data_IF_445944098492
#
_entry.id   IF_445944098492
#
_cell.length_a   1.000
_cell.length_b   1.000
_cell.length_c   1.000
_cell.angle_alpha   90.00
_cell.angle_beta   90.00
_cell.angle_gamma   90.00
#
_symmetry.space_group_name_H-M   'P 1'
#
loop_
_entity.id
_entity.type
_entity.pdbx_description
1 polymer ?
#
# COMPACT_ATOMS: atom_id res chain seq x y z
N UNK A 1 -0.30 9.51 -24.44
CA UNK A 1 0.39 10.26 -23.30
C UNK A 1 1.88 10.85 -23.87
N UNK A 2 1.80 12.08 -22.89
CA UNK A 2 3.24 12.57 -23.86
C UNK A 2 4.26 12.50 -22.96
N UNK A 3 5.26 12.15 -23.80
CA UNK A 3 6.69 11.18 -23.32
C UNK A 3 7.51 11.85 -22.36
N UNK A 4 7.55 13.55 -22.70
CA UNK A 4 8.48 14.07 -21.86
C UNK A 4 7.95 14.78 -20.46
N UNK A 5 6.51 14.70 -20.91
CA UNK A 5 5.99 14.75 -19.28
C UNK A 5 6.27 13.69 -18.34
N UNK A 6 5.58 12.13 -18.69
CA UNK A 6 5.92 11.30 -18.11
C UNK A 6 7.27 11.36 -17.81
N UNK A 7 8.07 11.47 -18.14
CA UNK A 7 9.94 10.96 -17.85
C UNK A 7 10.24 12.03 -16.82
N UNK A 8 10.00 13.75 -17.24
CA UNK A 8 10.09 14.38 -16.27
C UNK A 8 9.39 14.46 -14.72
N UNK A 9 8.06 13.87 -14.74
CA UNK A 9 7.22 13.37 -13.70
C UNK A 9 7.63 12.08 -12.85
N UNK A 10 8.02 11.39 -13.99
CA UNK A 10 9.42 9.76 -12.85
C UNK A 10 10.37 10.64 -12.31
N UNK A 11 10.80 11.45 -13.06
CA UNK A 11 12.38 11.89 -12.82
C UNK A 11 11.86 12.38 -11.02
N UNK A 12 10.99 13.29 -11.30
CA UNK A 12 10.65 13.56 -9.94
C UNK A 12 10.39 13.26 -9.22
N UNK A 13 9.52 11.68 -9.24
CA UNK A 13 9.06 10.92 -8.16
C UNK A 13 10.27 9.82 -7.81
N UNK A 14 11.23 9.52 -8.34
CA UNK A 14 12.21 8.45 -8.74
C UNK A 14 12.82 8.39 -7.26
N UNK A 15 13.40 9.53 -6.90
CA UNK A 15 13.94 9.48 -5.44
C UNK A 15 13.19 9.05 -4.55
N UNK A 16 11.59 9.30 -4.45
CA UNK A 16 10.92 8.91 -3.37
C UNK A 16 10.50 7.20 -3.59
N UNK A 17 10.13 7.16 -5.28
CA UNK A 17 9.80 6.06 -5.02
C UNK A 17 10.99 4.71 -4.48
N UNK A 18 12.27 5.17 -4.98
CA UNK A 18 13.86 4.28 -4.69
C UNK A 18 13.77 4.25 -3.41
N UNK A 19 13.60 5.18 -2.56
CA UNK A 19 13.55 5.64 -0.95
C UNK A 19 12.43 4.33 -0.29
N UNK A 20 11.36 4.47 -0.39
CA UNK A 20 9.48 3.82 -0.27
C UNK A 20 10.38 1.77 -0.24
N UNK A 21 11.06 2.07 -1.35
CA UNK A 21 11.13 0.41 -2.48
C UNK A 21 12.58 -0.41 -1.50
N UNK A 22 13.68 0.44 -1.08
CA UNK A 22 14.51 0.45 -0.18
C UNK A 22 14.32 -0.16 1.04
N UNK A 23 13.74 0.97 1.38
CA UNK A 23 13.06 1.24 3.13
C UNK A 23 12.63 -0.56 3.07
N UNK A 24 11.35 -0.53 2.33
CA UNK A 24 10.64 -1.57 2.58
C UNK A 24 11.26 -3.01 2.17
N UNK A 25 12.43 -3.14 1.31
CA UNK A 25 13.20 -4.02 0.98
C UNK A 25 14.04 -4.43 1.99
N UNK A 26 14.97 -3.42 2.46
CA UNK A 26 15.56 -3.47 4.09
C UNK A 26 15.10 -4.54 4.88
N UNK A 27 14.13 -3.31 5.15
CA UNK A 27 13.43 -3.67 6.80
C UNK A 27 12.34 -5.64 6.27
N UNK A 28 12.21 -5.60 5.18
CA UNK A 28 11.76 -7.34 5.05
C UNK A 28 13.19 -8.32 5.79
N UNK A 29 14.11 -7.50 4.99
CA UNK A 29 15.82 -8.66 5.11
C UNK A 29 16.08 -8.43 6.76
N UNK A 30 15.82 -6.86 7.20
CA UNK A 30 15.38 -7.25 8.80
C UNK A 30 14.85 -8.51 9.19
N UNK A 31 13.33 -8.39 9.00
CA UNK A 31 13.00 -9.43 9.31
C UNK A 31 13.20 -11.08 9.21
N UNK A 32 13.43 -11.23 7.70
CA UNK A 32 14.01 -12.48 7.39
C UNK A 32 15.16 -12.98 8.44
N UNK A 33 16.18 -11.76 8.64
CA UNK A 33 17.57 -12.72 9.41
C UNK A 33 17.26 -12.29 10.65
N UNK A 34 16.48 -11.91 11.15
CA UNK A 34 15.95 -12.66 12.43
C UNK A 34 14.72 -13.42 12.45
N UNK A 35 14.15 -13.85 11.78
CA UNK A 35 13.40 -15.09 11.90
C UNK A 35 13.55 -16.26 12.01
N UNK A 36 15.37 -17.00 12.09
CA UNK A 36 16.04 -18.03 12.64
C UNK A 36 16.07 -17.87 14.18
N UNK A 37 16.40 -16.90 14.40
CA UNK A 37 16.99 -16.59 15.88
C UNK A 37 15.25 -16.54 16.96
N UNK A 38 14.11 -15.95 16.17
CA UNK A 38 12.38 -15.86 17.25
C UNK A 38 12.54 -17.15 17.11
N UNK A 39 12.09 -18.10 15.86
CA UNK A 39 11.33 -19.37 16.36
C UNK A 39 12.84 -20.07 17.33
N UNK A 40 14.32 -19.91 17.37
CA UNK A 40 14.62 -20.64 18.04
C UNK A 40 14.58 -20.38 19.87
N UNK A 41 13.97 -19.50 20.10
CA UNK A 41 14.17 -18.72 21.39
C UNK A 41 12.56 -19.20 22.23
N UNK A 42 13.21 -20.21 23.10
CA UNK A 42 12.25 -21.02 24.00
C UNK A 42 11.59 -20.09 24.82
N UNK A 43 10.21 -20.34 24.69
CA UNK A 43 8.80 -19.14 25.38
C UNK A 43 8.73 -18.34 24.43
N UNK A 44 9.56 -18.37 23.13
CA UNK A 44 8.53 -16.65 22.33
C UNK A 44 7.22 -16.95 22.06
N UNK A 45 6.72 -18.84 21.43
CA UNK A 45 5.35 -19.32 21.58
C UNK A 45 4.75 -19.39 22.63
N UNK A 46 4.91 -19.46 23.89
CA UNK A 46 4.49 -19.72 25.06
C UNK A 46 3.63 -17.94 25.55
N UNK A 47 4.90 -17.45 25.22
CA UNK A 47 4.18 -16.27 25.76
C UNK A 47 2.78 -15.71 24.66
N UNK A 48 3.30 -15.67 23.01
CA UNK A 48 2.38 -15.20 22.12
C UNK A 48 0.65 -15.69 23.01
N UNK A 49 0.92 -17.11 23.11
CA UNK A 49 -0.30 -18.37 23.35
C UNK A 49 -0.84 -17.31 24.98
N UNK A 50 0.24 -17.38 25.75
CA UNK A 50 -0.11 -16.55 27.26
C UNK A 50 -1.12 -15.06 26.49
N UNK A 51 -0.49 -14.54 25.40
CA UNK A 51 -2.06 -13.21 25.57
C UNK A 51 -3.43 -13.27 25.44
N UNK A 52 -3.65 -12.27 25.82
CA UNK A 52 -5.34 -12.00 25.68
C UNK A 52 -5.68 -12.65 23.84
N UNK A 53 -6.73 -13.01 23.68
CA UNK A 53 -6.81 -13.09 21.78
C UNK A 53 -7.45 -12.11 21.19
N UNK A 54 -7.81 -10.97 21.62
CA UNK A 54 -8.35 -9.74 21.38
C UNK A 54 -6.71 -9.07 21.39
N UNK A 55 -5.69 -8.89 21.96
CA UNK A 55 -4.55 -8.65 21.37
C UNK A 55 -3.62 -9.32 20.70
N UNK A 56 -3.68 -10.55 20.31
CA UNK A 56 -3.20 -11.10 19.13
C UNK A 56 -3.98 -11.07 18.24
N UNK A 57 -4.79 -10.82 17.66
CA UNK A 57 -5.80 -9.94 16.56
C UNK A 57 -4.94 -8.82 15.92
N UNK A 58 -5.39 -8.11 16.98
CA UNK A 58 -4.19 -6.51 16.80
C UNK A 58 -2.56 -6.44 16.32
N UNK A 59 -2.35 -7.37 17.12
CA UNK A 59 -0.80 -7.71 16.85
C UNK A 59 -0.53 -8.43 15.56
N UNK A 60 -1.45 -9.49 15.43
CA UNK A 60 -1.49 -10.07 13.87
C UNK A 60 -0.32 -11.08 14.41
N UNK A 61 -0.42 -11.72 15.52
CA UNK A 61 0.12 -13.40 15.82
C UNK A 61 -0.70 -14.04 16.87
N UNK A 62 -1.94 -14.23 15.81
CA UNK A 62 -3.20 -15.31 16.08
C UNK A 62 -2.40 -16.73 15.80
N UNK A 63 -1.40 -17.39 15.43
CA UNK A 63 -1.18 -18.65 15.15
C UNK A 63 0.26 -18.26 15.74
N UNK A 64 0.93 -19.76 16.39
CA UNK A 64 2.10 -19.96 16.66
C UNK A 64 3.50 -19.49 15.48
N UNK A 65 4.70 -18.81 15.82
CA UNK A 65 5.27 -18.34 14.15
C UNK A 65 5.97 -19.73 14.27
N UNK A 66 5.51 -20.61 13.01
CA UNK A 66 5.92 -21.66 12.96
C UNK A 66 7.18 -21.85 11.62
N UNK A 67 6.44 -21.01 10.46
CA UNK A 67 7.16 -20.73 9.04
C UNK A 67 7.24 -18.80 9.18
N UNK A 68 8.67 -18.77 8.37
CA UNK A 68 8.78 -17.73 7.53
C UNK A 68 7.55 -16.93 7.30
N UNK A 69 6.77 -17.44 6.42
CA UNK A 69 5.53 -16.83 5.60
C UNK A 69 5.01 -16.28 7.04
N UNK A 70 4.33 -17.07 7.76
CA UNK A 70 3.61 -16.42 8.69
C UNK A 70 4.21 -15.28 9.77
N UNK A 71 4.92 -15.41 9.97
CA UNK A 71 5.99 -14.54 10.57
C UNK A 71 5.94 -13.14 9.53
N UNK A 72 5.98 -12.77 8.33
CA UNK A 72 5.99 -12.07 7.36
C UNK A 72 4.70 -11.38 7.22
N UNK A 73 3.36 -12.55 7.42
CA UNK A 73 2.29 -12.34 7.08
C UNK A 73 1.69 -11.56 8.57
N UNK A 74 2.17 -11.78 9.69
CA UNK A 74 1.99 -11.00 11.01
C UNK A 74 2.73 -9.91 11.06
N UNK A 75 3.71 -9.89 10.82
CA UNK A 75 4.33 -8.72 11.32
C UNK A 75 4.65 -7.50 10.41
N UNK A 76 5.14 -7.82 9.04
CA UNK A 76 5.42 -6.97 8.10
C UNK A 76 4.48 -6.78 7.27
N UNK A 77 3.49 -7.47 6.62
CA UNK A 77 2.05 -7.14 5.70
C UNK A 77 0.96 -6.83 6.84
N UNK A 78 1.10 -7.23 7.76
CA UNK A 78 -0.06 -6.51 8.76
C UNK A 78 0.14 -5.34 9.28
N UNK A 79 1.26 -4.43 9.42
CA UNK A 79 1.09 -3.38 10.04
C UNK A 79 2.32 -2.46 9.15
N UNK A 80 3.66 -2.67 9.01
CA UNK A 80 4.66 -1.90 8.10
C UNK A 80 4.75 -2.17 6.76
N UNK A 81 4.59 -3.19 6.01
CA UNK A 81 4.04 -2.61 4.17
C UNK A 81 2.67 -1.25 4.65
N UNK A 82 1.82 -1.52 5.35
CA UNK A 82 0.57 -0.58 5.39
C UNK A 82 1.17 0.67 5.68
N UNK A 83 2.20 0.84 6.46
CA UNK A 83 2.53 2.57 6.85
C UNK A 83 3.04 2.42 5.96
N UNK A 84 4.29 1.79 5.49
CA UNK A 84 5.24 2.49 4.03
C UNK A 84 4.14 2.50 3.03
N UNK A 85 3.51 2.32 2.76
CA UNK A 85 2.72 2.17 1.36
C UNK A 85 1.81 2.70 1.46
N UNK A 86 1.36 3.45 2.88
CA UNK A 86 0.21 4.54 2.78
C UNK A 86 0.75 5.94 2.80
N UNK A 87 2.34 5.92 3.30
CA UNK A 87 2.97 6.91 3.10
C UNK A 87 3.27 7.93 1.89
N UNK A 88 4.17 6.40 1.12
CA UNK A 88 4.21 6.49 -0.21
C UNK A 88 2.96 7.09 -1.11
N UNK A 89 2.03 6.15 -0.97
CA UNK A 89 0.42 6.14 -2.08
C UNK A 89 -0.02 8.03 -1.45
N UNK A 90 -0.07 8.41 -0.15
CA UNK A 90 -0.77 9.20 -0.37
C UNK A 90 0.13 10.75 -0.08
N UNK A 91 1.43 10.50 0.10
CA UNK A 91 2.38 12.07 -0.17
C UNK A 91 2.84 11.89 -1.91
N UNK A 92 2.74 10.48 -2.52
CA UNK A 92 3.43 11.05 -4.27
C UNK A 92 1.44 10.99 -4.86
N UNK A 93 0.94 11.12 -4.47
CA UNK A 93 -0.50 11.40 -5.30
C UNK A 93 -0.75 12.65 -4.88
N UNK A 94 -0.44 13.06 -3.91
CA UNK A 94 -0.59 14.98 -3.70
C UNK A 94 0.61 15.64 -4.30
N UNK A 95 2.00 14.95 -4.15
CA UNK A 95 2.86 15.83 -5.01
C UNK A 95 2.48 15.90 -6.36
N UNK A 96 1.97 14.92 -6.79
CA UNK A 96 1.41 15.04 -8.10
C UNK A 96 0.35 15.89 -8.97
N UNK A 97 -0.40 16.25 -8.25
CA UNK A 97 -0.98 16.96 -8.94
C UNK A 97 -1.33 18.60 -7.49
N UNK A 98 -2.00 18.03 -6.61
CA UNK A 98 -2.03 19.29 -5.65
C UNK A 98 -0.60 19.83 -5.43
N UNK A 99 0.21 19.66 -5.11
CA UNK A 99 1.41 20.84 -5.00
C UNK A 99 1.65 21.51 -6.14
N UNK A 100 1.37 20.79 -7.22
CA UNK A 100 1.74 21.77 -8.79
C UNK A 100 0.46 22.58 -8.25
N UNK A 101 -0.37 22.82 -8.06
CA UNK A 101 -1.80 23.38 -8.13
C UNK A 101 -1.29 25.31 -7.04
N UNK A 102 -1.30 24.36 -5.80
CA UNK A 102 -0.75 25.13 -4.54
C UNK A 102 0.64 25.87 -5.10
N UNK A 103 1.48 25.58 -5.27
CA UNK A 103 2.67 25.93 -5.87
C UNK A 103 3.11 27.06 -7.14
N UNK A 104 1.85 27.48 -7.72
CA UNK A 104 1.30 27.80 -9.28
C UNK A 104 2.11 27.29 -10.40
N UNK A 105 2.86 26.04 -10.03
CA UNK A 105 3.34 25.38 -11.19
C UNK A 105 2.71 24.94 -12.29
N UNK A 106 1.18 24.54 -12.26
CA UNK A 106 0.15 24.41 -12.98
C UNK A 106 0.16 25.00 -13.89
N UNK A 107 0.48 26.66 -13.77
CA UNK A 107 -0.41 27.31 -15.23
C UNK A 107 1.27 26.73 -16.07
N UNK A 108 2.54 26.79 -15.92
CA UNK A 108 3.77 26.06 -16.70
C UNK A 108 3.19 25.38 -17.39
N UNK A 109 2.85 24.21 -17.02
CA UNK A 109 2.24 22.75 -17.29
C UNK A 109 0.97 22.62 -18.62
N UNK A 110 -0.01 24.23 -18.35
CA UNK A 110 -1.29 24.04 -19.01
C UNK A 110 -0.51 25.27 -19.59
N UNK A 111 0.36 25.74 -20.12
CA UNK A 111 0.90 26.16 -20.85
C UNK A 111 1.70 25.75 -22.27
N UNK A 112 1.65 24.48 -21.82
CA UNK A 112 2.53 23.29 -22.99
C UNK A 112 0.95 23.12 -23.87
N UNK A 113 1.25 22.80 -24.84
CA UNK A 113 -0.13 22.27 -25.54
C UNK A 113 -0.49 20.54 -25.10
N UNK A 114 -0.29 20.73 -24.07
CA UNK A 114 -0.97 19.17 -23.29
C UNK A 114 -2.25 19.44 -22.62
N UNK A 115 -3.17 18.34 -22.77
CA UNK A 115 -4.28 18.80 -22.21
C UNK A 115 -4.44 18.44 -21.05
N UNK A 116 -5.68 19.08 -19.88
CA UNK A 116 -5.88 18.34 -18.43
C UNK A 116 -5.70 16.96 -18.27
N UNK A 117 -6.63 16.37 -18.73
CA UNK A 117 -6.99 15.14 -19.14
C UNK A 117 -5.72 14.19 -19.56
N UNK A 118 -4.76 14.66 -20.28
CA UNK A 118 -3.62 14.08 -20.56
C UNK A 118 -2.39 14.08 -19.41
N UNK A 119 -2.65 15.39 -18.51
CA UNK A 119 -1.99 15.41 -17.45
C UNK A 119 -2.24 14.75 -16.56
N UNK A 120 -3.47 14.72 -16.01
CA UNK A 120 -4.10 14.14 -15.02
C UNK A 120 -3.69 12.43 -15.01
N UNK A 121 -3.71 11.43 -16.50
CA UNK A 121 -3.50 10.26 -16.80
C UNK A 121 -2.13 10.04 -17.01
N UNK A 122 -1.37 10.93 -16.89
CA UNK A 122 0.32 10.81 -16.86
C UNK A 122 0.72 10.60 -15.39
N UNK A 123 0.12 11.63 -14.82
CA UNK A 123 0.03 11.40 -13.27
C UNK A 123 -0.50 10.20 -12.61
N UNK A 124 -1.42 9.74 -12.83
CA UNK A 124 -2.30 8.70 -12.74
C UNK A 124 -0.72 7.12 -12.70
N UNK A 125 -0.35 7.47 -14.19
CA UNK A 125 0.26 6.21 -14.77
C UNK A 125 1.67 6.12 -13.71
N UNK A 126 2.49 7.70 -13.52
CA UNK A 126 3.56 7.49 -12.69
C UNK A 126 2.75 6.97 -11.00
N UNK A 127 2.06 7.33 -10.69
CA UNK A 127 1.72 7.35 -9.19
C UNK A 127 1.87 5.24 -9.33
N UNK A 128 1.16 4.65 -10.32
CA UNK A 128 0.75 3.07 -10.60
C UNK A 128 1.86 2.75 -10.62
N UNK A 129 2.60 3.19 -11.80
CA UNK A 129 4.17 2.89 -11.79
C UNK A 129 4.92 2.73 -10.14
N UNK A 130 5.17 3.60 -9.64
CA UNK A 130 5.54 3.49 -8.27
C UNK A 130 5.14 2.64 -7.78
N UNK A 131 3.85 2.62 -7.37
CA UNK A 131 3.69 1.54 -6.34
C UNK A 131 4.07 0.18 -7.05
N UNK A 132 3.68 0.03 -8.56
CA UNK A 132 3.90 -2.00 -8.57
C UNK A 132 5.84 -1.68 -8.65
N UNK A 133 6.50 -0.64 -8.71
CA UNK A 133 7.96 -1.25 -8.50
C UNK A 133 8.33 -1.28 -7.19
N UNK A 134 7.65 -0.41 -6.14
CA UNK A 134 7.78 -0.59 -4.85
C UNK A 134 7.37 -2.69 -4.32
N UNK A 135 6.02 -2.71 -4.95
CA UNK A 135 5.76 -3.83 -4.66
C UNK A 135 6.46 -5.06 -5.28
N UNK A 136 7.05 -4.69 -6.55
CA UNK A 136 7.72 -5.67 -6.80
C UNK A 136 9.34 -5.96 -6.68
N UNK A 137 9.85 -4.88 -6.13
CA UNK A 137 10.81 -4.99 -5.23
C UNK A 137 10.43 -5.40 -3.84
N UNK A 138 9.90 -5.22 -3.26
CA UNK A 138 9.05 -6.53 -2.09
C UNK A 138 8.96 -7.46 -2.56
N UNK A 139 8.73 -8.28 -3.80
CA UNK A 139 8.81 -9.48 -3.94
C UNK A 139 9.66 -9.86 -3.70
N UNK A 140 10.91 -9.46 -4.84
CA UNK A 140 11.73 -9.90 -5.53
C UNK A 140 12.62 -9.68 -4.43
N UNK A 141 13.05 -8.78 -3.30
CA UNK A 141 13.25 -8.94 -1.37
C UNK A 141 13.25 -10.05 -0.94
N UNK A 142 12.31 -10.33 -1.19
CA UNK A 142 11.48 -11.39 -0.25
C UNK A 142 12.15 -12.62 -0.56
N UNK A 143 12.12 -13.32 -1.71
CA UNK A 143 12.78 -13.82 -2.41
C UNK A 143 14.24 -14.19 -2.25
N UNK A 144 14.69 -12.76 -2.56
CA UNK A 144 16.50 -12.65 -2.27
C UNK A 144 17.04 -13.31 -0.86
N UNK A 145 16.28 -12.50 -0.20
CA UNK A 145 15.95 -12.28 1.50
C UNK A 145 15.68 -14.18 1.96
N UNK A 146 14.97 -14.66 1.85
CA UNK A 146 14.77 -16.26 2.06
C UNK A 146 15.82 -17.34 1.59
N UNK A 147 16.50 -16.78 -0.01
CA UNK A 147 17.67 -17.63 -0.06
C UNK A 147 19.27 -17.30 0.45
N UNK A 148 19.05 -15.63 0.77
CA UNK A 148 20.55 -15.53 1.72
C UNK A 148 19.89 -15.61 2.71
N UNK A 149 18.92 -16.27 3.38
CA UNK A 149 18.71 -15.72 5.05
C UNK A 149 18.42 -17.16 5.92
N UNK A 150 17.60 -18.19 4.83
CA UNK A 150 17.12 -19.38 5.03
C UNK A 150 17.82 -20.59 4.56
N UNK A 151 18.48 -21.52 5.66
CA UNK A 151 19.00 -22.59 5.38
C UNK A 151 17.85 -23.31 3.82
N UNK A 152 16.58 -23.99 4.75
CA UNK A 152 16.35 -24.45 4.05
C UNK A 152 14.90 -23.85 2.77
N UNK A 153 14.90 -22.49 2.48
CA UNK A 153 14.47 -21.95 1.81
C UNK A 153 12.85 -22.38 1.74
N UNK A 154 11.82 -22.09 2.92
CA UNK A 154 10.74 -22.19 3.42
C UNK A 154 9.65 -21.52 2.58
N UNK A 155 10.09 -20.20 1.81
CA UNK A 155 9.39 -19.91 1.95
C UNK A 155 8.56 -19.95 0.14
N UNK A 156 6.85 -20.52 0.71
CA UNK A 156 6.34 -20.39 -0.17
C UNK A 156 5.85 -19.30 -1.40
N UNK A 157 6.92 -19.65 -2.28
CA UNK A 157 7.10 -18.38 -3.74
C UNK A 157 4.98 -18.15 -3.96
N UNK A 158 4.71 -18.99 -4.67
CA UNK A 158 3.55 -18.95 -4.96
C UNK A 158 2.14 -17.86 -3.58
N UNK A 159 2.08 -18.21 -2.57
CA UNK A 159 1.63 -18.30 -1.56
C UNK A 159 2.12 -16.04 -1.62
N UNK A 160 3.44 -16.25 -1.36
CA UNK A 160 4.35 -14.60 -1.35
C UNK A 160 4.03 -14.10 -2.10
N UNK A 161 3.65 -14.28 -3.59
CA UNK A 161 3.19 -13.43 -4.68
C UNK A 161 2.17 -13.20 -4.49
N UNK A 162 0.89 -14.43 -3.80
CA UNK A 162 -0.73 -13.45 -3.85
C UNK A 162 -0.46 -12.57 -2.88
N UNK A 163 0.35 -12.42 -1.88
CA UNK A 163 0.07 -11.64 -0.74
C UNK A 163 0.32 -10.20 -1.28
N UNK A 164 1.21 -10.30 -2.11
CA UNK A 164 2.03 -8.79 -2.80
C UNK A 164 1.09 -8.48 -4.03
N UNK A 165 0.27 -9.44 -4.46
CA UNK A 165 -0.77 -8.94 -5.73
C UNK A 165 -1.89 -8.28 -4.47
N UNK A 166 -2.47 -8.85 -3.90
CA UNK A 166 -3.64 -8.43 -3.29
C UNK A 166 -2.97 -7.12 -2.07
N UNK A 167 -2.05 -7.02 -1.53
CA UNK A 167 -1.21 -5.91 -0.64
C UNK A 167 -1.53 -4.68 -1.84
N UNK A 168 -0.48 -5.26 -2.74
CA UNK A 168 -0.54 -3.69 -4.08
C UNK A 168 -1.61 -3.43 -4.47
N UNK A 169 -2.68 -4.06 -4.48
CA UNK A 169 -4.19 -4.06 -5.08
C UNK A 169 -4.87 -2.86 -4.38
N UNK A 170 -4.98 -3.43 -2.52
CA UNK A 170 -5.29 -2.38 -1.68
C UNK A 170 -4.62 -0.63 -2.12
N UNK A 171 -3.52 -0.73 -1.89
CA UNK A 171 -2.69 0.30 -1.78
C UNK A 171 -2.48 0.50 -3.46
N UNK A 172 -3.58 0.59 -4.82
CA UNK A 172 -3.71 0.96 -5.75
C UNK A 172 -5.44 1.38 -5.78
N UNK A 173 -6.34 1.39 -4.75
CA UNK A 173 -7.12 2.00 -4.42
C UNK A 173 -7.22 3.35 -3.44
N UNK A 174 -6.04 3.03 -2.72
CA UNK A 174 -5.22 3.77 -1.54
C UNK A 174 -4.70 4.96 -2.48
N UNK A 175 -3.98 4.50 -3.36
CA UNK A 175 -3.77 5.92 -4.39
C UNK A 175 -4.61 6.02 -5.65
N UNK A 176 -5.67 5.98 -5.62
CA UNK A 176 -6.57 6.52 -6.26
C UNK A 176 -7.42 7.80 -6.13
N UNK A 177 -8.27 6.91 -4.60
CA UNK A 177 -8.85 7.68 -4.14
C UNK A 177 -7.70 9.64 -3.62
N UNK A 178 -6.52 8.81 -2.78
CA UNK A 178 -5.60 9.53 -2.63
C UNK A 178 -5.31 10.58 -4.32
N UNK A 179 -5.33 10.35 -5.07
CA UNK A 179 -5.68 11.15 -6.46
C UNK A 179 -6.81 11.41 -6.52
N UNK A 180 -8.05 11.10 -5.98
CA UNK A 180 -8.80 12.18 -6.38
C UNK A 180 -8.99 13.01 -5.25
N UNK A 181 -8.58 13.01 -4.16
CA UNK A 181 -8.22 14.22 -3.48
C UNK A 181 -7.25 15.24 -3.68
N UNK A 182 -6.53 15.00 -4.33
CA UNK A 182 -5.39 15.58 -4.95
C UNK A 182 -6.01 16.53 -6.07
N UNK A 183 -6.96 15.85 -6.80
CA UNK A 183 -7.76 16.74 -7.97
C UNK A 183 -8.58 17.47 -7.79
N UNK A 184 -8.96 17.35 -6.65
CA UNK A 184 -10.49 18.15 -6.12
C UNK A 184 -9.80 19.31 -5.28
N UNK A 185 -8.60 19.06 -4.71
CA UNK A 185 -8.21 20.30 -3.70
C UNK A 185 -7.14 21.31 -4.33
N UNK A 186 -7.40 22.50 -3.78
CA UNK A 186 -6.14 23.12 -4.45
C UNK A 186 -5.18 23.38 -3.54
N UNK A 187 -4.76 23.11 -2.15
CA UNK A 187 -4.01 22.95 -1.29
C UNK A 187 -3.46 21.93 -0.89
N UNK A 188 -2.05 21.48 -1.28
CA UNK A 188 -1.52 20.32 -0.73
C UNK A 188 -1.58 20.13 0.51
N UNK A 189 -1.65 20.52 1.76
CA UNK A 189 -1.96 20.04 3.23
C UNK A 189 -3.44 19.75 3.07
N UNK A 190 -4.63 19.84 2.55
CA UNK A 190 -6.11 19.93 2.42
C UNK A 190 -5.72 18.32 1.69
N UNK A 191 -5.26 18.16 0.60
CA UNK A 191 -5.44 17.06 -0.38
C UNK A 191 -4.58 15.64 0.71
N UNK A 192 -3.62 16.02 1.41
CA UNK A 192 -2.67 15.41 2.37
C UNK A 192 -3.96 14.76 2.98
N UNK A 193 -4.20 15.55 3.92
CA UNK A 193 -5.17 15.42 5.20
C UNK A 193 -6.16 14.92 4.50
N UNK A 194 -7.02 14.51 3.64
CA UNK A 194 -8.01 13.76 3.42
C UNK A 194 -7.51 12.65 3.26
N UNK A 195 -6.54 12.21 2.12
CA UNK A 195 -6.38 10.85 2.25
C UNK A 195 -5.39 10.33 3.26
N UNK A 196 -4.57 10.94 3.92
CA UNK A 196 -4.43 10.30 5.32
C UNK A 196 -5.21 9.72 6.49
N UNK A 197 -6.40 10.77 6.62
CA UNK A 197 -7.76 10.68 7.19
C UNK A 197 -8.20 10.10 6.57
N UNK A 198 -8.75 9.41 5.39
CA UNK A 198 -9.35 8.26 5.04
C UNK A 198 -8.60 7.33 5.54
N UNK A 199 -7.24 7.06 5.32
CA UNK A 199 -6.53 5.75 5.20
C UNK A 199 -6.75 5.16 6.97
N UNK A 200 -6.23 6.03 7.69
CA UNK A 200 -5.98 5.85 9.03
C UNK A 200 -7.33 5.25 9.44
N UNK A 201 -8.91 6.38 9.07
CA UNK A 201 -9.75 5.33 9.56
C UNK A 201 -10.54 4.28 9.18
N UNK A 202 -9.82 3.66 7.82
CA UNK A 202 -9.96 2.22 7.43
C UNK A 202 -8.84 1.77 8.59
N UNK A 203 -8.33 2.16 8.69
CA UNK A 203 -6.82 0.92 9.37
C UNK A 203 -7.50 1.05 10.92
N UNK A 204 -7.89 2.05 11.43
CA UNK A 204 -8.70 1.96 13.05
C UNK A 204 -10.07 1.02 12.86
N UNK A 205 -10.95 1.43 11.80
CA UNK A 205 -12.57 0.36 11.80
C UNK A 205 -11.96 -0.86 11.39
N UNK A 206 -10.82 -1.16 11.02
CA UNK A 206 -10.80 -2.90 10.69
C UNK A 206 -9.71 -3.42 11.98
N UNK A 207 -9.00 -2.19 12.53
CA UNK A 207 -8.52 -2.69 14.06
C UNK A 207 -8.98 -3.10 15.28
N UNK A 208 -10.39 -1.65 15.11
CA UNK A 208 -11.53 -1.95 15.83
C UNK A 208 -12.49 -2.89 15.65
N UNK A 209 -13.36 -3.60 15.04
CA UNK A 209 -13.87 -3.98 14.62
C UNK A 209 -13.31 -6.05 14.47
N UNK A 210 -11.72 -6.05 14.60
CA UNK A 210 -10.97 -7.23 15.36
C UNK A 210 -11.45 -7.20 16.41
N UNK A 211 -11.69 -6.36 17.77
CA UNK A 211 -11.45 -6.47 19.01
C UNK A 211 -12.07 -7.21 19.70
N UNK A 212 -13.70 -7.00 18.70
CA UNK A 212 -14.92 -7.60 19.84
C UNK A 212 -16.13 -7.80 18.60
N UNK A 213 -16.70 -8.84 18.55
CA UNK A 213 -18.17 -9.37 17.91
C UNK A 213 -18.51 -8.28 17.67
N UNK A 214 -19.01 -7.61 18.67
CA UNK A 214 -19.97 -6.69 18.82
C UNK A 214 -19.35 -5.12 17.49
N UNK A 215 -18.58 -5.27 17.59
CA UNK A 215 -17.73 -4.03 16.76
C UNK A 215 -17.37 -4.65 15.27
N UNK A 216 -17.51 -5.82 14.76
CA UNK A 216 -17.63 -6.41 13.49
C UNK A 216 -18.08 -5.82 12.21
N UNK A 217 -19.00 -4.89 12.33
CA UNK A 217 -19.74 -4.37 11.47
C UNK A 217 -19.03 -3.25 10.93
N UNK A 218 -18.13 -2.73 12.05
CA UNK A 218 -16.79 -1.56 11.50
C UNK A 218 -15.95 -2.19 10.76
N UNK A 219 -15.46 -3.48 10.65
CA UNK A 219 -14.20 -4.17 10.15
C UNK A 219 -14.75 -4.10 8.39
N UNK A 220 -16.58 -4.17 8.38
CA UNK A 220 -16.93 -4.83 6.90
C UNK A 220 -17.06 -3.10 6.19
N UNK A 221 -16.78 -1.90 6.80
CA UNK A 221 -16.80 -0.85 6.16
C UNK A 221 -15.42 -0.19 5.97
N UNK A 222 -14.33 -1.16 6.33
CA UNK A 222 -12.56 -0.89 6.10
C UNK A 222 -12.27 -1.74 4.62
N UNK A 223 -11.42 -0.62 3.69
CA UNK A 223 -10.78 -1.57 2.87
C UNK A 223 -9.65 -2.59 3.26
N UNK A 224 -9.13 -2.15 4.20
CA UNK A 224 -8.26 -3.19 5.35
C UNK A 224 -8.85 -4.56 5.40
N UNK A 225 -10.01 -4.74 5.28
CA UNK A 225 -10.25 -6.25 5.73
C UNK A 225 -10.31 -7.05 4.41
N UNK A 226 -10.48 -6.73 2.92
CA UNK A 226 -9.79 -7.30 1.95
C UNK A 226 -8.79 -7.53 1.89
N UNK A 227 -7.39 -7.48 2.94
CA UNK A 227 -5.95 -7.87 2.53
C UNK A 227 -6.36 -8.78 3.86
N UNK A 228 -6.03 -10.00 3.73
CA UNK A 228 -6.15 -11.06 4.88
C UNK A 228 -4.51 -11.69 4.90
N UNK A 229 -3.13 -11.10 5.14
CA UNK A 229 -2.45 -11.64 4.94
C UNK A 229 -1.85 -13.54 5.53
N UNK A 230 -2.47 -13.51 6.33
CA UNK A 230 -2.78 -14.81 7.43
C UNK A 230 -3.27 -15.83 6.35
N UNK A 231 -4.94 -15.36 6.16
CA UNK A 231 -5.43 -16.35 5.89
C UNK A 231 -5.10 -16.96 3.96
N UNK A 232 -4.12 -16.12 3.25
CA UNK A 232 -3.84 -16.16 2.35
C UNK A 232 -1.99 -16.79 2.72
N UNK A 233 -0.97 -16.34 3.69
CA UNK A 233 -0.14 -17.31 3.55
C UNK A 233 -0.26 -19.01 3.74
N UNK A 234 -1.79 -18.77 4.39
CA UNK A 234 -1.84 -20.61 4.68
C UNK A 234 -2.77 -21.10 3.15
N UNK A 235 -2.77 -20.19 2.35
CA UNK A 235 -3.62 -21.17 1.23
C UNK A 235 -5.38 -21.20 1.28
N UNK A 236 -5.64 -20.66 2.47
CA UNK A 236 -7.00 -20.70 2.44
C UNK A 236 -7.96 -19.38 1.88
N UNK A 237 -7.20 -18.48 1.39
CA UNK A 237 -7.90 -17.22 0.77
C UNK A 237 -7.92 -17.59 -0.81
N UNK A 238 -9.14 -16.81 -1.54
CA UNK A 238 -9.75 -16.95 -2.61
C UNK A 238 -9.06 -15.58 -3.05
N UNK A 239 -8.31 -15.40 -3.55
CA UNK A 239 -7.77 -14.13 -4.39
C UNK A 239 -8.39 -13.27 -5.50
N UNK A 240 -9.11 -14.24 -6.26
CA UNK A 240 -9.72 -13.56 -7.52
C UNK A 240 -10.36 -13.06 -7.30
N UNK A 241 -11.93 -12.87 -6.48
CA UNK A 241 -12.65 -11.91 -6.55
C UNK A 241 -12.81 -10.91 -5.63
N UNK A 242 -11.90 -11.02 -5.30
CA UNK A 242 -10.95 -9.51 -4.43
C UNK A 242 -10.30 -8.46 -5.07
N UNK A 243 -9.70 -9.49 -5.84
CA UNK A 243 -8.78 -8.94 -7.07
C UNK A 243 -9.57 -8.21 -8.05
N UNK A 244 -10.53 -8.68 -8.11
CA UNK A 244 -11.13 -8.19 -9.25
C UNK A 244 -11.76 -6.76 -8.84
N UNK A 245 -12.26 -6.69 -8.13
CA UNK A 245 -13.36 -6.03 -7.33
C UNK A 245 -12.27 -4.89 -6.70
N UNK A 246 -11.16 -5.04 -5.92
CA UNK A 246 -9.95 -3.77 -6.15
C UNK A 246 -9.68 -2.96 -7.41
N UNK A 247 -9.41 -3.69 -8.59
CA UNK A 247 -9.12 -3.18 -9.71
C UNK A 247 -10.14 -2.11 -10.50
N UNK A 248 -11.34 -2.92 -9.56
CA UNK A 248 -12.48 -2.37 -10.86
C UNK A 248 -13.02 -1.11 -10.33
N UNK A 249 -12.57 -0.79 -8.48
CA UNK A 249 -12.74 0.03 -8.17
C UNK A 249 -11.87 1.13 -7.70
N UNK A 250 -10.31 1.10 -8.34
CA UNK A 250 -9.15 1.68 -8.43
C UNK A 250 -9.56 2.13 -9.82
N UNK A 251 -10.04 1.68 -11.09
CA UNK A 251 -10.07 2.13 -12.07
C UNK A 251 -11.39 3.02 -12.30
N UNK A 252 -12.15 2.43 -11.43
CA UNK A 252 -13.30 3.78 -11.35
C UNK A 252 -13.27 5.12 -10.40
N UNK A 253 -12.35 4.68 -9.18
CA UNK A 253 -11.96 6.38 -8.60
C UNK A 253 -11.36 7.10 -9.59
N UNK A 254 -10.15 6.37 -10.29
CA UNK A 254 -8.97 7.04 -11.05
C UNK A 254 -9.88 7.84 -12.31
N UNK A 255 -11.21 6.89 -12.64
CA UNK A 255 -11.49 7.92 -14.34
C UNK A 255 -12.69 9.02 -13.78
N UNK A 256 -13.07 8.48 -12.20
CA UNK A 256 -14.15 9.92 -11.50
C UNK A 256 -13.12 10.86 -11.42
N UNK A 257 -11.86 10.84 -10.67
CA UNK A 257 -10.83 11.82 -10.60
C UNK A 257 -10.41 12.63 -11.37
N UNK A 258 -10.43 11.93 -12.68
CA UNK A 258 -9.60 12.28 -14.53
C UNK A 258 -11.07 13.22 -15.00
N UNK A 259 -11.83 12.88 -14.51
CA UNK A 259 -13.35 13.90 -15.06
C UNK A 259 -13.30 14.86 -14.39
N UNK A 260 -13.41 14.65 -12.94
CA UNK A 260 -13.13 16.33 -12.00
C UNK A 260 -11.95 16.80 -12.45
N UNK A 261 -11.10 17.03 -12.02
CA UNK A 261 -10.05 17.58 -12.83
C UNK A 261 -9.89 18.28 -14.01
N UNK A 262 -10.27 17.79 -15.19
CA UNK A 262 -11.02 18.13 -16.45
C UNK A 262 -12.06 18.95 -16.24
N UNK A 263 -12.78 18.93 -15.53
CA UNK A 263 -14.14 20.17 -15.15
C UNK A 263 -13.63 21.04 -14.60
N UNK A 264 -12.61 20.87 -13.90
CA UNK A 264 -12.27 22.17 -12.38
C UNK A 264 -11.81 23.67 -12.69
N UNK A 265 -11.92 24.59 -12.70
CA UNK A 265 -11.37 25.93 -12.21
C UNK A 265 -10.17 25.93 -11.45
N UNK A 266 -9.26 26.32 -12.02
CA UNK A 266 -7.93 26.15 -10.98
C UNK A 266 -7.31 27.67 -11.04
N UNK A 267 -7.54 28.20 -9.54
CA UNK A 267 -6.70 29.19 -9.32
C UNK A 267 -5.25 29.69 -10.02
N UNK A 268 -4.96 29.94 -10.93
CA UNK A 268 -3.90 30.56 -11.82
C UNK A 268 -3.04 32.02 -11.42
#
# INVERSE_FOLDING_TARGET
MNKQLFLASLKETQKSILSYACGAALYLWLLIWIFPSMVSAKGLNELIAAMPDSVKKIVGMESPIQNVMDFLAGEYYSLLFIIILTIFCVTVATHLIARHVDKGAMAYLLATPVSRVQIAITQATVLILGLLIIVSVTYVAGLVGAEWFLQDNNLNKELFLKINIVGGLIFLVVSAYSFFFSCICNDERKALSYSASLTILFFVLDMVGKLSDKLEWMKNLSLFTLFRPKEIAEGAYNIWPVSIGLIAGALCIFIVAIVVFKKRDLPL
#
